data_IF_902240366821
#
_entry.id   IF_902240366821
#
_cell.length_a   1.000
_cell.length_b   1.000
_cell.length_c   1.000
_cell.angle_alpha   90.00
_cell.angle_beta   90.00
_cell.angle_gamma   90.00
#
_symmetry.space_group_name_H-M   'P 1'
#
loop_
_entity.id
_entity.type
_entity.pdbx_description
1 polymer ?
#
# COMPACT_ATOMS: atom_id res chain seq x y z
N UNK A 1 7.72 13.83 2.84
CA UNK A 1 6.84 13.77 4.21
C UNK A 1 5.75 14.47 4.29
N UNK A 2 5.05 13.64 5.00
CA UNK A 2 3.61 14.07 4.62
C UNK A 2 3.55 15.06 5.99
N UNK A 3 2.49 16.06 5.42
CA UNK A 3 2.49 17.92 5.88
C UNK A 3 1.80 17.18 7.82
N UNK A 4 2.84 17.56 8.53
CA UNK A 4 2.13 17.05 9.71
C UNK A 4 1.45 18.08 10.94
N UNK A 5 1.53 19.36 9.95
CA UNK A 5 0.40 20.44 10.63
C UNK A 5 -0.85 20.25 10.45
N UNK A 6 -1.75 19.54 9.86
CA UNK A 6 -2.80 19.29 9.66
C UNK A 6 -3.69 17.99 8.96
N UNK A 7 -4.50 17.52 10.03
CA UNK A 7 -5.25 16.35 9.33
C UNK A 7 -5.92 16.12 8.04
N UNK A 8 -6.23 17.62 7.37
CA UNK A 8 -6.58 17.47 5.84
C UNK A 8 -5.87 17.56 4.83
N UNK A 9 -4.59 18.04 5.56
CA UNK A 9 -3.41 17.80 4.49
C UNK A 9 -2.71 16.60 4.50
N UNK A 10 -2.92 16.16 5.33
CA UNK A 10 -2.28 14.79 5.37
C UNK A 10 -2.96 13.75 4.00
N UNK A 11 -4.19 13.57 4.50
CA UNK A 11 -4.72 13.06 2.93
C UNK A 11 -4.42 13.71 1.85
N UNK A 12 -4.06 14.76 1.26
CA UNK A 12 -3.87 15.19 0.02
C UNK A 12 -1.75 14.83 -0.12
N UNK A 13 -0.73 15.27 1.37
CA UNK A 13 0.04 14.41 1.23
C UNK A 13 0.06 12.66 0.55
N UNK A 14 -0.60 11.95 1.11
CA UNK A 14 -0.72 10.58 0.91
C UNK A 14 -1.02 10.48 0.02
N UNK A 15 -2.00 11.28 -1.00
CA UNK A 15 -2.61 10.69 -2.23
C UNK A 15 -1.38 11.41 -3.39
N UNK A 16 -0.49 12.31 -3.27
CA UNK A 16 0.43 12.78 -4.13
C UNK A 16 1.68 11.82 -3.89
N UNK A 17 2.06 10.99 -2.68
CA UNK A 17 2.70 9.87 -2.62
C UNK A 17 2.08 8.70 -2.74
N UNK A 18 1.26 8.42 -3.58
CA UNK A 18 0.40 7.29 -3.71
C UNK A 18 0.43 7.55 -5.58
N UNK A 19 0.53 8.82 -6.02
CA UNK A 19 0.38 8.72 -7.60
C UNK A 19 1.33 8.97 -7.83
N UNK A 20 2.87 9.19 -6.90
CA UNK A 20 4.29 9.50 -7.11
C UNK A 20 4.79 7.58 -7.12
N UNK A 21 4.22 6.47 -6.55
CA UNK A 21 4.30 5.71 -6.72
C UNK A 21 4.30 4.90 -7.52
N UNK A 22 2.62 4.83 -8.13
CA UNK A 22 1.99 4.46 -9.26
C UNK A 22 2.96 5.30 -10.29
N UNK A 23 3.17 6.58 -10.72
CA UNK A 23 3.70 6.60 -11.69
C UNK A 23 5.32 6.32 -11.82
N UNK A 24 6.34 6.03 -10.85
CA UNK A 24 7.26 5.59 -10.33
C UNK A 24 7.24 3.92 -11.16
N UNK A 25 6.53 3.21 -10.50
CA UNK A 25 6.40 2.31 -10.78
C UNK A 25 5.65 1.62 -12.06
N UNK A 26 4.57 2.36 -12.92
CA UNK A 26 3.64 1.92 -14.27
C UNK A 26 4.50 2.80 -15.46
N UNK A 27 5.46 4.04 -14.89
CA UNK A 27 6.22 4.75 -15.97
C UNK A 27 7.67 3.91 -16.07
N UNK A 28 8.03 3.98 -14.80
CA UNK A 28 9.50 2.97 -15.00
C UNK A 28 9.24 1.76 -15.69
N UNK A 29 8.14 0.62 -15.30
CA UNK A 29 8.13 -0.67 -16.08
C UNK A 29 7.98 0.12 -17.78
N UNK A 30 7.47 1.18 -18.37
CA UNK A 30 7.02 1.43 -19.53
C UNK A 30 8.49 1.96 -20.42
N UNK A 31 9.32 2.29 -19.67
CA UNK A 31 10.35 3.09 -20.02
C UNK A 31 12.05 1.96 -20.00
N UNK A 32 11.65 0.91 -19.17
CA UNK A 32 12.41 -0.39 -19.07
C UNK A 32 12.04 -0.94 -20.54
N UNK A 33 10.38 -1.16 -20.69
CA UNK A 33 10.64 -2.30 -21.76
C UNK A 33 11.02 -1.59 -23.30
N UNK A 34 10.33 0.15 -23.20
CA UNK A 34 10.76 0.39 -24.74
C UNK A 34 12.39 0.64 -24.56
N UNK A 35 13.06 0.73 -23.63
CA UNK A 35 14.70 0.82 -23.99
C UNK A 35 15.13 -0.48 -24.06
N UNK A 36 15.11 -1.82 -23.48
CA UNK A 36 15.27 -3.22 -24.15
C UNK A 36 14.59 -3.20 -25.36
N UNK A 37 13.44 -3.04 -25.53
CA UNK A 37 13.44 -3.38 -27.00
C UNK A 37 14.29 -2.86 -27.94
N UNK A 38 14.29 -1.26 -27.62
CA UNK A 38 15.49 -0.29 -28.35
C UNK A 38 16.72 -1.01 -28.90
N UNK A 39 17.14 -1.46 -27.28
CA UNK A 39 18.96 -2.35 -27.79
C UNK A 39 18.65 -3.40 -28.37
N UNK A 40 17.78 -3.89 -28.43
CA UNK A 40 17.65 -5.35 -28.90
C UNK A 40 17.24 -5.24 -30.30
N UNK A 41 16.55 -4.53 -30.82
CA UNK A 41 16.73 -3.76 -32.33
C UNK A 41 17.77 -3.36 -32.77
N UNK A 42 18.77 -2.42 -32.51
CA UNK A 42 20.20 -2.39 -33.06
C UNK A 42 21.29 -3.73 -32.55
N UNK A 43 20.88 -4.69 -31.81
CA UNK A 43 21.81 -5.85 -32.47
C UNK A 43 22.62 -5.81 -30.58
N UNK A 44 22.28 -5.40 -29.83
CA UNK A 44 23.04 -5.16 -28.15
C UNK A 44 22.46 -6.61 -27.63
N UNK A 45 23.40 -7.75 -27.73
CA UNK A 45 23.15 -9.01 -27.02
C UNK A 45 22.62 -8.62 -25.32
N UNK A 46 23.40 -8.21 -24.92
CA UNK A 46 22.79 -7.87 -23.40
C UNK A 46 22.14 -6.63 -23.53
N UNK A 47 21.06 -6.57 -23.81
CA UNK A 47 20.02 -5.39 -23.97
C UNK A 47 19.38 -5.29 -22.71
N UNK A 48 19.45 -6.30 -21.59
CA UNK A 48 18.86 -6.02 -20.21
C UNK A 48 19.94 -5.39 -19.32
N UNK A 49 20.99 -5.86 -19.67
CA UNK A 49 22.41 -5.39 -18.77
C UNK A 49 22.47 -3.79 -19.24
N UNK A 50 22.22 -3.31 -20.56
CA UNK A 50 22.38 -1.85 -21.21
C UNK A 50 21.28 -1.47 -20.21
N UNK A 51 19.99 -1.71 -20.59
CA UNK A 51 18.66 -1.09 -20.27
C UNK A 51 18.75 -1.37 -18.66
N UNK A 52 19.24 -1.80 -17.56
CA UNK A 52 19.35 -1.57 -16.58
C UNK A 52 20.63 -1.00 -15.92
N UNK A 53 21.24 -0.36 -16.71
CA UNK A 53 22.45 0.90 -16.27
C UNK A 53 21.78 1.62 -16.54
N UNK A 54 21.10 2.44 -17.58
CA UNK A 54 20.36 3.32 -17.93
C UNK A 54 19.54 3.61 -16.53
N UNK A 55 18.67 2.77 -16.33
CA UNK A 55 17.40 2.75 -15.17
C UNK A 55 18.36 3.25 -13.67
N UNK A 56 19.30 2.57 -13.27
CA UNK A 56 20.36 2.96 -12.69
C UNK A 56 20.97 4.50 -12.80
N UNK A 57 21.52 4.96 -14.08
CA UNK A 57 21.75 6.10 -13.83
C UNK A 57 20.54 7.49 -13.81
N UNK A 58 19.37 7.18 -14.04
CA UNK A 58 18.58 7.93 -14.12
C UNK A 58 17.95 8.09 -12.28
N UNK A 59 17.93 6.72 -11.50
CA UNK A 59 17.73 6.90 -10.29
C UNK A 59 18.79 7.21 -9.67
N UNK A 60 20.22 7.61 -10.27
CA UNK A 60 21.03 8.65 -9.71
C UNK A 60 20.77 9.31 -9.60
N UNK A 61 20.09 10.29 -10.46
CA UNK A 61 20.09 11.53 -10.98
C UNK A 61 18.96 11.87 -10.55
N UNK A 62 17.91 10.97 -10.36
CA UNK A 62 16.70 11.29 -9.57
C UNK A 62 17.01 11.44 -8.00
N UNK A 63 18.27 10.66 -7.30
CA UNK A 63 18.52 11.37 -6.09
C UNK A 63 19.27 12.09 -5.82
N UNK A 64 19.93 12.79 -7.06
CA UNK A 64 20.82 13.72 -6.52
C UNK A 64 20.08 15.25 -6.68
N UNK A 65 18.87 14.98 -7.77
CA UNK A 65 17.83 16.15 -7.65
C UNK A 65 17.25 16.28 -6.44
N UNK A 66 16.88 15.06 -5.81
CA UNK A 66 16.40 14.79 -4.29
C UNK A 66 16.99 15.55 -3.02
N UNK A 67 18.83 15.62 -3.55
CA UNK A 67 19.15 16.58 -2.41
C UNK A 67 19.19 18.23 -2.23
N UNK A 68 18.54 18.42 -3.33
CA UNK A 68 18.09 20.14 -3.77
C UNK A 68 17.13 20.21 -3.15
N UNK A 69 16.04 19.07 -2.52
CA UNK A 69 15.02 19.42 -2.23
C UNK A 69 14.80 19.53 -0.71
N UNK A 70 14.59 21.14 -0.21
CA UNK A 70 14.42 21.44 1.20
C UNK A 70 13.60 20.72 2.35
N UNK A 71 15.13 20.34 3.26
CA UNK A 71 13.65 19.60 4.05
C UNK A 71 13.37 20.39 5.16
N UNK A 72 11.73 20.17 5.88
CA UNK A 72 11.66 21.20 6.59
C UNK A 72 12.29 21.05 8.14
N UNK A 73 12.31 21.83 8.68
CA UNK A 73 13.28 22.30 9.95
C UNK A 73 12.40 21.00 11.22
N UNK A 74 13.14 20.14 11.58
CA UNK A 74 13.27 19.00 12.94
C UNK A 74 13.53 19.87 14.30
N UNK A 75 12.56 20.36 14.93
CA UNK A 75 12.89 21.67 15.94
C UNK A 75 12.68 20.38 17.11
N UNK A 76 11.39 19.34 17.60
CA UNK A 76 11.40 18.73 18.57
C UNK A 76 11.70 17.30 18.20
N UNK A 77 12.20 16.77 17.38
CA UNK A 77 11.92 15.55 17.03
C UNK A 77 13.35 14.85 17.60
N UNK A 78 14.37 15.27 17.11
CA UNK A 78 15.47 15.26 17.10
C UNK A 78 16.11 15.09 18.90
N UNK A 79 15.71 15.87 19.55
CA UNK A 79 16.11 16.65 21.04
C UNK A 79 14.57 14.90 21.67
N UNK A 80 13.87 14.91 21.34
CA UNK A 80 13.36 13.65 22.08
C UNK A 80 13.59 12.61 21.38
N UNK A 81 14.16 12.31 20.60
CA UNK A 81 15.03 10.91 20.18
C UNK A 81 15.98 10.97 21.16
N UNK A 82 17.11 11.37 21.28
CA UNK A 82 18.23 11.70 21.96
C UNK A 82 17.75 11.80 23.70
N UNK A 83 16.52 12.19 23.56
CA UNK A 83 16.61 11.92 25.20
C UNK A 83 15.93 10.84 25.80
N UNK A 84 15.15 10.33 24.83
CA UNK A 84 15.32 8.69 24.70
C UNK A 84 16.06 7.72 24.88
N UNK A 85 17.08 7.80 24.07
CA UNK A 85 18.21 7.13 23.88
C UNK A 85 18.87 7.59 24.67
N UNK A 86 19.01 8.23 25.37
CA UNK A 86 20.13 8.77 26.59
C UNK A 86 19.37 7.89 27.84
N UNK A 87 18.48 8.23 28.26
CA UNK A 87 17.59 7.74 28.90
C UNK A 87 17.54 5.83 29.02
N UNK A 88 17.43 5.42 27.70
CA UNK A 88 17.82 3.63 27.68
C UNK A 88 19.12 3.69 28.27
N UNK A 89 20.03 4.04 27.32
CA UNK A 89 21.62 3.82 27.88
C UNK A 89 21.93 4.31 29.17
N UNK A 90 21.59 5.44 29.83
CA UNK A 90 21.69 5.56 31.09
C UNK A 90 21.16 4.22 32.16
N UNK A 91 19.92 3.61 31.70
CA UNK A 91 19.37 2.61 32.31
C UNK A 91 19.79 1.02 32.15
N UNK A 92 20.91 0.75 31.12
CA UNK A 92 21.81 -0.24 30.63
C UNK A 92 22.97 -0.24 31.22
N UNK A 93 23.89 0.73 32.23
CA UNK A 93 24.81 0.89 32.72
C UNK A 93 26.50 0.94 32.38
N UNK A 94 26.37 0.73 30.90
CA UNK A 94 27.92 0.05 30.15
C UNK A 94 27.62 0.38 28.64
N UNK A 95 29.23 0.77 28.73
CA UNK A 95 29.61 1.55 27.04
C UNK A 95 30.30 0.86 26.40
N UNK A 96 29.42 -0.59 26.64
CA UNK A 96 29.87 -1.69 25.45
C UNK A 96 29.26 -1.88 23.91
N UNK A 97 29.64 -1.81 22.59
CA UNK A 97 28.99 -2.03 21.95
C UNK A 97 28.01 -3.07 21.60
N UNK A 98 27.30 -4.01 22.48
CA UNK A 98 25.85 -4.69 23.00
C UNK A 98 25.67 -3.58 23.18
N UNK A 99 25.73 -2.82 24.32
CA UNK A 99 24.43 -2.41 25.39
C UNK A 99 24.14 -1.11 24.20
N UNK A 100 25.01 -0.41 23.44
CA UNK A 100 24.95 0.78 22.39
C UNK A 100 24.03 0.14 21.16
N UNK A 101 24.27 -0.94 21.05
CA UNK A 101 22.67 -1.91 19.98
C UNK A 101 21.61 -2.62 20.27
N UNK A 102 21.48 -2.50 21.74
CA UNK A 102 20.61 -3.06 22.33
C UNK A 102 19.76 -1.41 22.88
N UNK A 103 20.18 -0.66 23.13
CA UNK A 103 20.15 0.47 23.25
C UNK A 103 19.19 1.01 21.98
N UNK A 104 20.14 1.31 20.76
CA UNK A 104 19.47 1.31 19.53
C UNK A 104 18.20 1.11 19.23
N UNK A 105 18.42 -0.64 19.21
CA UNK A 105 17.15 -1.26 18.96
C UNK A 105 15.94 -0.99 19.57
N UNK A 106 16.30 -0.90 21.00
CA UNK A 106 14.93 -0.90 21.97
C UNK A 106 14.61 0.64 21.78
N UNK A 107 15.64 1.79 21.50
CA UNK A 107 14.74 3.05 21.16
C UNK A 107 14.22 3.02 20.04
N UNK A 108 14.79 2.54 18.94
CA UNK A 108 14.24 2.62 17.55
C UNK A 108 12.92 1.71 16.94
N UNK A 109 12.78 0.92 17.81
CA UNK A 109 11.55 0.04 17.30
C UNK A 109 10.82 -0.46 18.91
N UNK A 110 11.07 -0.36 19.88
CA UNK A 110 10.73 -0.47 21.07
C UNK A 110 9.90 0.69 22.05
N UNK A 111 10.74 1.63 21.78
CA UNK A 111 10.11 2.74 21.99
C UNK A 111 8.72 3.20 20.92
N UNK A 112 8.80 3.54 19.93
CA UNK A 112 7.34 3.64 18.80
C UNK A 112 6.29 2.64 19.46
N UNK A 113 6.78 1.23 19.19
CA UNK A 113 5.58 0.20 19.94
C UNK A 113 5.15 0.41 21.37
N UNK A 114 5.77 0.60 22.08
CA UNK A 114 5.29 1.25 23.36
C UNK A 114 4.28 2.48 23.36
N UNK A 115 4.81 3.28 22.82
CA UNK A 115 4.15 4.48 22.37
C UNK A 115 2.89 4.56 21.92
N UNK A 116 2.74 3.86 20.53
CA UNK A 116 1.48 3.03 20.18
C UNK A 116 0.58 2.92 20.89
N UNK A 117 0.89 1.73 21.76
CA UNK A 117 0.15 1.18 22.37
C UNK A 117 -0.55 1.82 23.90
N UNK A 118 0.52 2.96 24.40
CA UNK A 118 0.10 3.29 25.42
C UNK A 118 -0.84 4.62 24.76
N UNK A 119 -0.75 4.97 23.81
CA UNK A 119 -1.83 6.18 23.11
C UNK A 119 -2.64 5.34 22.90
N UNK A 120 -3.07 4.32 22.36
CA UNK A 120 -4.28 3.79 21.91
C UNK A 120 -4.85 2.86 23.06
N UNK A 121 -4.34 2.43 23.30
CA UNK A 121 -4.72 1.26 25.02
C UNK A 121 -4.64 -0.08 23.94
N UNK A 122 -4.76 -1.30 24.44
CA UNK A 122 -4.10 -2.64 24.20
C UNK A 122 -5.36 -2.96 22.91
N UNK A 123 -6.76 -2.86 23.54
CA UNK A 123 -7.76 -3.26 22.53
C UNK A 123 -7.78 -2.61 21.17
N UNK A 124 -7.61 -1.30 21.38
CA UNK A 124 -7.83 -0.60 20.45
C UNK A 124 -6.77 -0.89 19.19
N UNK A 125 -4.88 -0.97 19.88
CA UNK A 125 -4.13 -0.88 19.24
C UNK A 125 -4.25 -2.08 18.59
N UNK A 126 -4.82 -3.56 19.03
CA UNK A 126 -5.01 -4.99 18.54
C UNK A 126 -6.05 -4.22 17.59
N UNK A 127 -7.03 -4.19 17.33
CA UNK A 127 -8.24 -3.78 16.89
C UNK A 127 -7.48 -2.85 15.68
N UNK A 128 -6.66 -1.76 15.25
CA UNK A 128 -5.85 -1.26 14.31
C UNK A 128 -4.88 -2.25 13.53
N UNK A 129 -4.11 -2.80 14.95
CA UNK A 129 -3.12 -3.56 13.86
C UNK A 129 -4.10 -4.94 12.85
N UNK A 130 -5.51 -5.19 13.41
CA UNK A 130 -5.83 -6.51 12.76
C UNK A 130 -6.68 -5.75 11.65
N UNK A 131 -7.04 -4.43 11.48
CA UNK A 131 -7.64 -4.46 10.48
C UNK A 131 -6.37 -3.88 9.30
N UNK A 132 -5.13 -2.95 10.05
CA UNK A 132 -4.19 -2.79 9.00
C UNK A 132 -3.61 -4.50 7.91
N UNK A 133 -3.80 -5.11 8.90
CA UNK A 133 -3.26 -6.66 8.32
C UNK A 133 -4.38 -7.42 7.58
N UNK A 134 -5.79 -6.93 7.96
CA UNK A 134 -6.20 -7.87 6.84
C UNK A 134 -7.51 -6.99 5.72
N UNK A 135 -6.89 -5.87 5.75
CA UNK A 135 -7.73 -4.88 5.11
C UNK A 135 -7.83 -5.15 3.30
N UNK A 136 -6.37 -4.99 2.93
CA UNK A 136 -5.88 -5.93 1.20
C UNK A 136 -5.77 -7.51 1.37
N UNK A 137 -6.43 -7.84 1.85
CA UNK A 137 -6.76 -9.23 2.16
C UNK A 137 -7.39 -9.56 0.36
N UNK A 138 -8.79 -9.20 0.53
CA UNK A 138 -9.68 -9.51 -0.19
C UNK A 138 -8.87 -9.26 -1.92
N UNK A 139 -8.28 -8.26 -1.67
CA UNK A 139 -7.52 -7.82 -2.86
C UNK A 139 -6.10 -8.17 -2.95
N UNK A 140 -5.36 -8.62 -2.75
CA UNK A 140 -4.33 -9.47 -2.73
C UNK A 140 -4.48 -11.02 -3.36
N UNK A 141 -5.58 -11.68 -2.89
CA UNK A 141 -6.00 -12.92 -3.69
C UNK A 141 -6.36 -12.64 -4.41
N UNK A 142 -7.19 -11.73 -5.33
CA UNK A 142 -7.94 -11.30 -6.26
C UNK A 142 -6.77 -11.19 -7.34
N UNK A 143 -5.54 -10.20 -6.83
CA UNK A 143 -4.34 -9.56 -7.96
C UNK A 143 -3.73 -10.85 -7.76
N UNK A 144 -3.22 -11.95 -7.23
CA UNK A 144 -2.39 -13.09 -7.57
C UNK A 144 -2.61 -13.88 -8.41
N UNK A 145 -3.86 -14.01 -8.44
CA UNK A 145 -5.06 -15.07 -9.24
C UNK A 145 -5.37 -14.60 -10.63
N UNK A 146 -5.68 -13.21 -10.14
CA UNK A 146 -6.23 -12.11 -11.97
C UNK A 146 -5.94 -12.69 -13.14
N UNK A 147 -4.45 -12.82 -13.27
CA UNK A 147 -3.68 -13.17 -14.63
C UNK A 147 -3.86 -14.39 -15.29
N UNK A 148 -4.23 -15.59 -14.07
CA UNK A 148 -4.23 -16.95 -14.31
C UNK A 148 -6.40 -17.02 -15.34
N UNK A 149 -6.38 -16.23 -14.22
CA UNK A 149 -8.07 -16.43 -14.24
C UNK A 149 -8.32 -15.79 -15.82
N UNK A 150 -8.03 -14.60 -16.25
CA UNK A 150 -7.91 -13.98 -17.56
C UNK A 150 -7.20 -14.88 -18.55
N UNK A 151 -6.21 -15.56 -18.80
CA UNK A 151 -5.56 -16.65 -19.55
C UNK A 151 -6.58 -18.35 -19.79
N UNK A 152 -6.91 -18.57 -18.27
CA UNK A 152 -8.44 -19.49 -18.71
C UNK A 152 -9.58 -19.35 -19.27
N UNK A 153 -9.99 -17.94 -19.25
CA UNK A 153 -11.26 -17.64 -19.50
C UNK A 153 -11.07 -17.38 -21.19
N UNK A 154 -10.19 -17.14 -21.23
CA UNK A 154 -9.55 -17.19 -22.62
C UNK A 154 -9.03 -15.68 -23.66
N UNK A 155 -8.82 -15.21 -22.72
CA UNK A 155 -8.10 -13.72 -22.55
C UNK A 155 -6.47 -13.99 -23.20
N UNK A 156 -6.73 -13.02 -24.82
CA UNK A 156 -4.78 -12.98 -25.19
C UNK A 156 -3.85 -12.41 -24.24
N UNK A 157 -2.82 -12.39 -24.21
CA UNK A 157 -1.61 -10.97 -23.84
C UNK A 157 -1.86 -10.21 -24.01
N UNK A 158 -2.36 -9.64 -25.48
CA UNK A 158 -2.66 -8.35 -25.69
C UNK A 158 -3.68 -7.93 -25.24
N UNK A 159 -5.33 -8.15 -25.26
CA UNK A 159 -6.30 -7.96 -24.32
C UNK A 159 -5.65 -7.20 -23.48
N UNK A 160 -5.56 -8.43 -22.40
CA UNK A 160 -4.89 -8.32 -20.97
C UNK A 160 -3.53 -6.98 -20.84
N UNK A 161 -2.50 -6.65 -21.46
CA UNK A 161 -2.49 -5.57 -21.79
C UNK A 161 -2.40 -4.41 -21.75
N UNK A 162 -3.62 -4.26 -22.79
CA UNK A 162 -4.48 -3.09 -22.99
C UNK A 162 -4.95 -3.19 -21.71
N UNK A 163 -6.08 -3.83 -21.37
CA UNK A 163 -6.55 -3.29 -20.16
C UNK A 163 -6.54 -3.15 -19.19
N UNK A 164 -5.26 -4.27 -18.49
CA UNK A 164 -4.80 -4.20 -17.34
C UNK A 164 -4.02 -3.29 -16.84
N UNK A 165 -2.86 -2.46 -18.11
CA UNK A 165 -1.68 -1.98 -18.06
C UNK A 165 -2.09 -0.61 -18.89
N UNK A 166 -2.40 -0.53 -19.74
CA UNK A 166 -2.65 0.91 -20.82
C UNK A 166 -3.39 1.70 -20.15
N UNK A 167 -4.90 0.90 -19.48
CA UNK A 167 -6.29 2.04 -19.27
C UNK A 167 -5.87 2.50 -17.79
N UNK A 168 -5.24 0.89 -17.05
CA UNK A 168 -4.90 1.04 -15.87
C UNK A 168 -4.42 2.54 -15.28
N UNK A 169 -3.29 3.00 -15.84
CA UNK A 169 -2.61 3.99 -15.24
C UNK A 169 -2.98 5.47 -15.11
N UNK A 170 -3.78 5.90 -15.91
CA UNK A 170 -4.62 6.75 -16.20
C UNK A 170 -5.64 7.17 -15.02
N UNK A 171 -6.54 5.97 -15.04
CA UNK A 171 -7.86 5.90 -14.18
C UNK A 171 -6.74 5.73 -12.63
N UNK A 172 -5.88 4.85 -12.20
CA UNK A 172 -5.24 4.93 -10.95
C UNK A 172 -4.86 6.28 -10.40
N UNK A 173 -3.87 7.32 -11.54
CA UNK A 173 -3.72 8.40 -10.76
C UNK A 173 -5.08 9.43 -10.68
N UNK A 174 -5.97 9.23 -11.78
CA UNK A 174 -7.09 9.90 -11.45
C UNK A 174 -7.96 9.82 -10.20
N UNK A 175 -8.19 8.64 -10.49
CA UNK A 175 -8.97 8.06 -8.75
C UNK A 175 -7.83 8.25 -7.93
N UNK A 176 -6.97 8.08 -7.54
CA UNK A 176 -6.05 8.76 -6.71
C UNK A 176 -6.16 9.64 -6.35
N UNK A 177 -6.45 10.64 -6.73
CA UNK A 177 -6.45 12.26 -6.66
C UNK A 177 -7.47 12.70 -6.49
N UNK A 178 -8.84 11.38 -6.92
CA UNK A 178 -10.27 11.87 -6.15
C UNK A 178 -10.44 10.92 -4.60
N UNK A 179 -10.06 10.02 -4.44
CA UNK A 179 -9.78 9.37 -3.63
C UNK A 179 -9.29 10.13 -1.99
N UNK A 180 -7.83 11.07 -2.62
CA UNK A 180 -7.44 12.00 -1.64
C UNK A 180 -8.14 12.83 -1.08
N UNK A 181 -8.96 13.92 -1.98
CA UNK A 181 -10.04 14.88 -2.38
C UNK A 181 -11.15 14.08 -1.39
N UNK A 182 -11.79 13.13 -1.15
CA UNK A 182 -12.26 12.45 -0.62
C UNK A 182 -12.26 12.11 0.79
N UNK A 183 -11.01 11.60 0.97
CA UNK A 183 -10.45 11.47 2.43
C UNK A 183 -10.18 13.21 3.04
N UNK A 184 -9.89 14.19 2.45
CA UNK A 184 -9.81 15.38 2.89
C UNK A 184 -11.21 15.86 3.38
N UNK A 185 -12.68 15.66 2.21
CA UNK A 185 -13.46 16.15 3.01
C UNK A 185 -14.64 15.14 3.39
N UNK A 186 -14.46 13.93 3.58
CA UNK A 186 -15.64 13.15 4.03
C UNK A 186 -15.06 11.98 5.22
N UNK A 187 -14.11 12.80 5.39
CA UNK A 187 -12.60 12.04 6.52
C UNK A 187 -12.05 10.97 6.18
N UNK A 188 -11.06 10.56 6.47
CA UNK A 188 -10.42 8.89 6.16
C UNK A 188 -11.14 7.65 6.44
N UNK A 189 -12.15 7.67 7.31
CA UNK A 189 -12.39 6.29 8.17
C UNK A 189 -13.55 6.23 6.92
N UNK A 190 -14.37 7.26 6.76
CA UNK A 190 -15.20 7.16 5.68
C UNK A 190 -15.24 6.54 4.46
N UNK A 191 -13.81 7.38 3.87
CA UNK A 191 -13.18 6.85 2.80
C UNK A 191 -12.81 5.42 2.84
N UNK A 192 -12.32 4.96 4.10
CA UNK A 192 -12.07 3.95 4.31
C UNK A 192 -13.42 2.75 4.23
N UNK A 193 -14.30 3.08 4.58
CA UNK A 193 -15.40 2.24 4.52
C UNK A 193 -16.26 1.92 3.07
N UNK A 194 -15.79 3.63 2.39
CA UNK A 194 -16.42 3.31 0.86
C UNK A 194 -15.12 2.75 0.04
N UNK A 195 -13.95 2.65 0.59
CA UNK A 195 -13.07 1.79 -0.63
C UNK A 195 -13.31 0.23 -0.06
N UNK A 196 -13.54 -0.26 1.06
CA UNK A 196 -13.90 -1.35 1.16
C UNK A 196 -15.03 -2.18 0.62
N UNK A 197 -16.16 -1.27 0.89
CA UNK A 197 -16.97 -1.58 -0.14
C UNK A 197 -17.05 -1.47 -1.66
N UNK A 198 -16.33 -0.90 -1.95
CA UNK A 198 -15.74 -0.76 -3.50
C UNK A 198 -15.35 -1.87 -3.83
N UNK A 199 -14.17 -2.49 -2.95
CA UNK A 199 -13.26 -3.62 -3.27
C UNK A 199 -14.04 -4.89 -3.09
N UNK A 200 -15.35 -4.93 -2.63
CA UNK A 200 -16.12 -6.56 -2.67
C UNK A 200 -17.39 -6.35 -3.79
N UNK A 201 -17.41 -5.19 -3.98
CA UNK A 201 -18.17 -4.83 -5.49
C UNK A 201 -17.69 -5.15 -6.64
N UNK A 202 -16.21 -4.84 -6.75
CA UNK A 202 -15.24 -5.14 -8.23
C UNK A 202 -14.85 -6.64 -7.96
N UNK A 203 -14.41 -7.47 -6.70
CA UNK A 203 -14.33 -8.83 -6.26
C UNK A 203 -15.66 -9.92 -7.04
N UNK A 204 -16.88 -8.83 -6.64
CA UNK A 204 -18.47 -9.39 -7.38
C UNK A 204 -18.52 -9.32 -8.91
N UNK A 205 -17.92 -8.35 -8.84
CA UNK A 205 -17.69 -8.05 -10.94
C UNK A 205 -17.04 -9.11 -11.47
N UNK A 206 -15.98 -9.61 -10.52
CA UNK A 206 -15.23 -10.89 -11.45
C UNK A 206 -15.89 -12.16 -11.08
N UNK A 207 -16.65 -12.16 -10.29
CA UNK A 207 -17.35 -13.71 -10.00
C UNK A 207 -18.20 -13.44 -10.92
N UNK A 208 -19.16 -12.00 -11.73
CA UNK A 208 -19.96 -12.29 -12.96
C UNK A 208 -19.09 -12.18 -14.64
N UNK A 209 -17.89 -12.31 -14.15
CA UNK A 209 -17.23 -12.28 -15.27
C UNK A 209 -16.99 -14.09 -15.65
N UNK A 210 -16.93 -14.77 -14.20
CA UNK A 210 -16.02 -16.23 -14.16
C UNK A 210 -17.52 -16.93 -14.77
N UNK A 211 -18.79 -16.48 -14.29
CA UNK A 211 -19.82 -17.02 -14.52
C UNK A 211 -20.40 -17.05 -15.98
N UNK A 212 -20.26 -15.46 -16.67
CA UNK A 212 -20.81 -15.34 -17.92
C UNK A 212 -19.44 -15.59 -18.91
N UNK A 213 -18.74 -15.73 -18.59
CA UNK A 213 -17.35 -16.46 -19.82
C UNK A 213 -16.45 -15.23 -20.51
N UNK A 214 -15.57 -15.84 -21.46
CA UNK A 214 -15.25 -14.27 -22.27
C UNK A 214 -15.87 -13.95 -22.67
N UNK A 215 -15.91 -12.28 -22.12
CA UNK A 215 -16.93 -10.78 -22.16
C UNK A 215 -15.85 -10.02 -22.12
N UNK A 216 -15.54 -9.22 -23.41
CA UNK A 216 -14.28 -8.27 -23.50
C UNK A 216 -15.07 -6.99 -22.97
N UNK A 217 -16.13 -7.20 -22.29
CA UNK A 217 -17.03 -5.24 -22.03
C UNK A 217 -16.89 -5.40 -20.47
N UNK A 218 -17.22 -6.57 -20.25
CA UNK A 218 -17.79 -6.88 -18.48
C UNK A 218 -16.10 -7.18 -18.44
N UNK A 219 -15.25 -7.51 -19.01
CA UNK A 219 -13.33 -7.43 -18.46
C UNK A 219 -13.31 -6.43 -18.37
N UNK A 220 -13.43 -5.37 -19.40
CA UNK A 220 -13.02 -4.03 -19.33
C UNK A 220 -13.85 -3.30 -18.61
N UNK A 221 -15.51 -3.29 -18.04
CA UNK A 221 -15.72 -3.19 -17.00
C UNK A 221 -14.67 -3.38 -15.64
N UNK A 222 -14.57 -4.23 -15.22
CA UNK A 222 -14.11 -5.34 -14.07
C UNK A 222 -12.68 -4.65 -14.01
N UNK A 223 -11.74 -4.90 -14.55
CA UNK A 223 -10.42 -4.17 -14.45
C UNK A 223 -10.52 -2.85 -13.82
N UNK A 224 -10.95 -1.99 -14.85
CA UNK A 224 -11.51 -0.59 -14.45
C UNK A 224 -11.26 -0.27 -12.77
N UNK A 225 -12.65 -0.98 -12.77
CA UNK A 225 -12.93 -0.94 -11.19
C UNK A 225 -12.42 -1.45 -10.42
N UNK A 226 -12.23 -2.27 -10.62
CA UNK A 226 -10.40 -3.10 -9.79
C UNK A 226 -9.63 -1.57 -9.54
N UNK A 227 -9.07 -1.10 -10.91
CA UNK A 227 -8.08 -0.19 -10.55
C UNK A 227 -8.59 1.31 -9.76
N UNK A 228 -10.00 1.44 -9.62
CA UNK A 228 -10.21 2.85 -9.40
C UNK A 228 -10.52 2.06 -7.95
N UNK A 229 -10.72 1.11 -7.82
CA UNK A 229 -10.89 0.87 -6.29
C UNK A 229 -9.48 0.63 -5.28
N UNK A 230 -8.81 -0.14 -5.86
CA UNK A 230 -7.38 0.10 -5.63
C UNK A 230 -6.91 1.37 -5.18
N UNK A 231 -6.94 2.42 -6.14
CA UNK A 231 -6.57 3.58 -6.14
C UNK A 231 -7.09 4.06 -4.64
N UNK A 232 -8.32 4.21 -4.76
CA UNK A 232 -8.86 4.59 -3.46
C UNK A 232 -8.78 3.85 -2.00
N UNK A 233 -8.79 2.74 -2.08
CA UNK A 233 -8.12 1.70 -1.37
C UNK A 233 -6.79 2.27 -0.61
N UNK A 234 -6.00 2.29 -2.02
CA UNK A 234 -4.62 2.90 -1.29
C UNK A 234 -4.08 4.27 -0.62
N UNK A 235 -4.55 5.25 -1.28
CA UNK A 235 -4.81 6.30 -1.06
C UNK A 235 -5.54 6.66 0.89
N UNK A 236 -6.64 6.04 0.56
CA UNK A 236 -7.38 5.58 2.23
C UNK A 236 -6.62 5.46 2.97
N UNK A 237 -5.76 4.39 2.49
CA UNK A 237 -5.20 3.30 3.67
C UNK A 237 -3.89 4.29 4.20
N UNK A 238 -2.97 5.03 3.18
CA UNK A 238 -2.15 5.30 3.05
C UNK A 238 -2.16 6.55 4.43
N UNK A 239 -3.32 7.48 3.89
CA UNK A 239 -3.63 8.56 4.97
C UNK A 239 -4.03 8.40 6.00
N UNK A 240 -4.80 6.80 6.73
CA UNK A 240 -5.01 6.19 7.81
C UNK A 240 -3.65 5.86 8.68
N UNK A 241 -2.90 5.02 8.21
CA UNK A 241 -1.65 4.86 8.89
C UNK A 241 -0.98 6.24 9.13
N UNK A 242 -1.39 7.02 8.10
CA UNK A 242 -0.47 8.86 8.18
C UNK A 242 -1.12 9.19 9.21
N UNK A 243 -2.42 9.46 9.75
CA UNK A 243 -3.15 10.10 10.88
C UNK A 243 -3.05 8.87 12.62
N UNK A 244 -2.15 7.67 12.55
CA UNK A 244 -1.98 6.85 13.34
C UNK A 244 -0.66 7.10 14.39
N UNK A 245 0.06 7.22 13.57
CA UNK A 245 0.93 7.62 13.62
C UNK A 245 1.65 9.10 14.67
N UNK A 246 2.65 8.58 16.21
CA UNK A 246 3.05 9.59 17.05
C UNK A 246 3.72 10.51 15.86
N UNK A 247 3.64 11.91 16.55
CA UNK A 247 4.48 12.99 15.70
C UNK A 247 6.10 12.55 16.24
N UNK A 248 6.64 12.15 17.29
CA UNK A 248 8.05 11.78 17.75
C UNK A 248 8.38 10.42 16.81
N UNK A 249 7.84 9.57 16.53
CA UNK A 249 8.05 8.25 15.83
C UNK A 249 7.83 7.88 14.46
N UNK A 250 7.02 9.26 13.66
CA UNK A 250 6.25 9.04 12.29
C UNK A 250 6.81 8.09 11.50
N UNK A 251 8.38 8.67 11.11
CA UNK A 251 8.86 7.45 10.27
C UNK A 251 8.97 5.79 10.80
N UNK A 252 8.93 5.30 11.61
CA UNK A 252 9.14 4.27 12.47
C UNK A 252 7.68 3.60 12.28
N UNK A 253 6.92 4.45 13.17
CA UNK A 253 5.67 4.11 13.33
C UNK A 253 4.89 3.39 12.11
N UNK A 254 5.36 4.53 10.78
CA UNK A 254 4.36 4.45 9.47
C UNK A 254 5.34 2.75 9.07
N UNK A 255 6.36 2.72 8.86
CA UNK A 255 7.12 1.70 8.18
C UNK A 255 6.70 0.79 9.03
N UNK A 256 6.36 0.27 10.16
CA UNK A 256 6.32 -0.81 10.74
C UNK A 256 4.27 -1.18 10.51
N UNK A 257 3.38 -0.27 10.66
CA UNK A 257 2.72 -0.27 10.23
C UNK A 257 2.14 -0.66 8.48
N UNK A 258 2.74 0.17 8.06
CA UNK A 258 2.73 -0.33 6.78
C UNK A 258 3.32 -1.85 6.13
N UNK A 259 4.93 -2.45 7.15
CA UNK A 259 4.88 -3.80 6.80
C UNK A 259 3.92 -4.62 7.61
N UNK A 260 3.43 -4.52 8.18
CA UNK A 260 1.94 -5.18 8.86
C UNK A 260 0.86 -5.24 7.64
N UNK A 261 0.48 -4.22 7.08
CA UNK A 261 -0.35 -4.15 6.36
C UNK A 261 0.05 -5.20 4.79
N UNK A 262 1.88 -4.93 4.26
CA UNK A 262 2.25 -5.78 3.72
C UNK A 262 2.54 -7.22 3.92
N UNK A 263 2.41 -7.80 5.41
CA UNK A 263 2.98 -8.87 5.56
C UNK A 263 1.12 -9.50 5.56
N UNK A 264 0.37 -9.08 6.00
CA UNK A 264 -1.00 -9.62 5.42
C UNK A 264 -1.39 -10.02 4.80
N UNK A 265 -1.34 -8.83 3.65
CA UNK A 265 -1.22 -9.17 1.82
C UNK A 265 -0.72 -10.37 1.31
N UNK A 266 0.98 -10.12 1.90
CA UNK A 266 1.94 -11.41 1.11
C UNK A 266 1.52 -12.61 1.57
N UNK A 267 1.88 -12.86 3.20
CA UNK A 267 1.23 -13.91 3.59
C UNK A 267 0.36 -14.60 3.45
N UNK A 268 -0.72 -14.18 3.35
CA UNK A 268 -2.28 -14.48 3.54
C UNK A 268 -2.58 -14.95 1.91
N UNK A 269 -2.61 -14.23 1.30
CA UNK A 269 -2.61 -14.45 -0.69
C UNK A 269 -1.46 -15.23 -0.71
N UNK A 270 -0.93 -15.81 -0.48
CA UNK A 270 0.09 -16.66 -1.26
C UNK A 270 -0.70 -17.97 -0.98
N UNK A 271 -1.14 -18.22 -0.12
CA UNK A 271 -2.22 -19.56 -0.22
C UNK A 271 -3.46 -19.61 -1.61
N UNK A 272 -3.36 -18.84 -1.82
CA UNK A 272 -4.95 -17.79 -3.38
C UNK A 272 -4.46 -18.88 -4.67
N UNK A 273 -3.80 -19.79 -4.16
CA UNK A 273 -3.70 -21.38 -5.28
C UNK A 273 -3.97 -22.15 -5.26
N UNK A 274 -3.71 -22.05 -3.74
CA UNK A 274 -4.42 -23.77 -2.80
C UNK A 274 -5.69 -23.44 -2.84
N UNK A 275 -6.00 -22.44 -2.65
CA UNK A 275 -7.96 -22.11 -2.50
C UNK A 275 -8.62 -22.30 -3.88
N UNK A 276 -7.54 -22.02 -5.46
CA UNK A 276 -8.32 -22.00 -6.16
C UNK A 276 -8.59 -23.86 -6.81
N UNK A 277 -7.18 -24.02 -6.32
CA UNK A 277 -7.16 -25.60 -6.30
C UNK A 277 -8.28 -26.43 -5.70
N UNK A 278 -8.36 -25.94 -4.19
CA UNK A 278 -9.32 -26.72 -3.14
C UNK A 278 -10.65 -26.63 -3.81
N UNK A 279 -11.06 -24.96 -4.43
CA UNK A 279 -12.31 -25.02 -5.23
C UNK A 279 -12.32 -25.82 -6.83
N UNK A 280 -11.29 -26.56 -6.71
CA UNK A 280 -11.45 -27.46 -8.40
C UNK A 280 -11.54 -26.20 -9.38
N UNK A 281 -10.70 -24.91 -9.43
CA UNK A 281 -11.33 -24.19 -10.50
C UNK A 281 -12.12 -23.08 -10.25
N UNK A 282 -13.15 -23.61 -9.80
CA UNK A 282 -14.14 -22.80 -9.84
C UNK A 282 -14.21 -21.31 -9.50
N UNK A 283 -13.83 -20.62 -10.16
CA UNK A 283 -13.34 -18.82 -10.17
C UNK A 283 -14.55 -18.06 -9.87
N UNK A 284 -15.81 -18.53 -9.86
CA UNK A 284 -16.72 -17.56 -9.31
C UNK A 284 -16.92 -17.46 -7.89
N UNK A 285 -17.06 -19.02 -7.58
CA UNK A 285 -16.80 -19.33 -6.03
C UNK A 285 -15.52 -18.70 -5.64
N UNK A 286 -14.24 -18.77 -5.83
CA UNK A 286 -13.18 -17.71 -5.65
C UNK A 286 -13.83 -16.72 -5.22
N UNK A 287 -14.23 -15.44 -6.38
CA UNK A 287 -14.33 -14.26 -5.99
C UNK A 287 -15.42 -13.75 -5.31
N UNK A 288 -16.31 -14.88 -5.03
CA UNK A 288 -17.07 -14.74 -3.97
C UNK A 288 -16.56 -14.69 -2.88
N UNK A 289 -15.65 -15.51 -2.51
CA UNK A 289 -14.75 -16.01 -1.43
C UNK A 289 -13.64 -14.64 -0.73
N UNK A 290 -13.19 -14.48 -1.79
CA UNK A 290 -12.57 -12.71 -1.42
C UNK A 290 -13.52 -11.62 -1.52
N UNK A 291 -14.56 -11.58 -1.86
CA UNK A 291 -15.56 -10.52 -1.53
C UNK A 291 -15.67 -10.98 0.15
N UNK A 292 -16.34 -11.79 0.24
CA UNK A 292 -16.02 -12.24 1.96
C UNK A 292 -15.43 -11.82 2.99
N UNK A 293 -13.68 -12.23 2.36
CA UNK A 293 -13.10 -11.94 3.02
C UNK A 293 -12.37 -10.27 3.28
N UNK A 294 -13.33 -9.41 3.08
CA UNK A 294 -13.22 -7.92 3.04
C UNK A 294 -13.83 -7.65 4.47
N UNK A 295 -15.03 -8.46 4.45
CA UNK A 295 -15.74 -8.47 5.80
C UNK A 295 -15.11 -8.26 7.06
N UNK A 296 -14.40 -8.89 8.12
CA UNK A 296 -13.62 -9.07 8.93
C UNK A 296 -12.85 -7.81 9.19
N UNK A 297 -12.19 -7.22 8.08
CA UNK A 297 -11.28 -5.88 8.00
C UNK A 297 -12.10 -4.85 8.22
N UNK A 298 -13.89 -4.91 7.53
CA UNK A 298 -14.61 -3.77 7.79
C UNK A 298 -14.97 -3.92 9.25
N UNK A 299 -15.33 -5.01 9.85
CA UNK A 299 -15.93 -5.42 10.90
C UNK A 299 -14.60 -4.95 11.98
N UNK A 300 -13.38 -4.97 12.11
CA UNK A 300 -12.40 -4.18 12.76
C UNK A 300 -12.13 -2.83 12.83
N UNK A 301 -12.81 -1.96 11.60
CA UNK A 301 -12.78 -0.54 11.45
C UNK A 301 -13.98 0.07 11.78
N UNK A 302 -14.73 -0.88 11.88
CA UNK A 302 -16.43 -0.33 12.40
C UNK A 302 -16.27 -0.55 14.37
N UNK A 303 -15.51 -1.26 14.71
CA UNK A 303 -15.03 -1.55 16.16
C UNK A 303 -14.22 -0.11 16.71
N UNK A 304 -13.54 0.09 16.32
CA UNK A 304 -12.93 0.95 16.50
C UNK A 304 -13.25 2.32 15.90
N UNK A 305 -14.13 2.73 14.89
CA UNK A 305 -14.07 3.90 14.31
C UNK A 305 -14.19 5.12 15.29
N UNK A 306 -14.53 5.08 16.26
CA UNK A 306 -15.14 5.84 17.35
C UNK A 306 -14.28 5.96 18.36
N UNK A 307 -13.35 4.99 18.14
CA UNK A 307 -12.32 5.13 19.84
C UNK A 307 -11.21 5.51 19.29
N UNK A 308 -10.85 5.66 17.83
CA UNK A 308 -9.17 6.00 17.69
C UNK A 308 -9.77 7.25 17.99
N UNK A 309 -8.08 7.36 18.72
CA UNK A 309 -7.52 9.01 18.66
C UNK A 309 -7.03 9.66 17.56
N UNK A 310 -7.50 10.41 16.24
CA UNK A 310 -7.29 10.99 15.57
C UNK A 310 -6.45 11.65 15.61
N UNK A 311 -5.08 12.79 15.87
CA UNK A 311 -5.12 13.70 15.74
C UNK A 311 -5.53 14.69 16.82
N UNK A 312 -5.52 14.46 17.85
CA UNK A 312 -5.53 15.17 19.33
C UNK A 312 -4.75 16.36 18.53
N UNK A 313 -5.81 17.64 18.74
CA UNK A 313 -5.45 18.90 18.54
C UNK A 313 -4.36 19.74 18.89
#
# INVERSE_FOLDING_TARGET
>A
QINENEGKSMAAGAAMAVVGWWTGYKLGGVVALFTAEFFENIGIQDYWQATFLILGVLIILMNIALMFVHEPIETDRQSKQKETDNLIKGKLGSSNIITTFVAYITGTIGGPIISFFKKNGFAIAAGILGFVFLFKIGEAFMGRMSIVFYKEIGFSKGQIAIYSKGLGWITTVVFTLIGGVMAMKAGTIKTMFFAGGLMAITNLLFAVLAWTGKSELLFAIAVIADDITAAFATVAFVAFISLLVDRTYTATQYALLASIGTAGRTTLASSSGALVDWLNGDWGTFFVLTTIMVIPSLICLWMIKNKIKIGAK
#
